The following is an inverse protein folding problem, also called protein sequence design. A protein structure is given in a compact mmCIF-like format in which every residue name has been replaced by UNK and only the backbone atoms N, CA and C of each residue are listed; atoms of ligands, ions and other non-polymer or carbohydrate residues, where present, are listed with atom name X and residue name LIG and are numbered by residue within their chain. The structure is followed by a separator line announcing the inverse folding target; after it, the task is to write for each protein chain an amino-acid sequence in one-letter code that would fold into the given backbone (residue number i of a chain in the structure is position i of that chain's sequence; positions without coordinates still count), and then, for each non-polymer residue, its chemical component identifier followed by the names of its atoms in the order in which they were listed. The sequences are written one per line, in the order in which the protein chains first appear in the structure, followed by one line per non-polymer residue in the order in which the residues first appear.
data_IF_226082578474
#
_entry.id   IF_226082578474
#
_cell.length_a   1.000
_cell.length_b   1.000
_cell.length_c   1.000
_cell.angle_alpha   90.00
_cell.angle_beta   90.00
_cell.angle_gamma   90.00
#
_symmetry.space_group_name_H-M   'P 1'
#
loop_
_entity.id
_entity.type
_entity.pdbx_description
1 polymer ?
#
# COMPACT_ATOMS: atom_id res chain seq x y z
N UNK A 1 -16.76 20.47 1.13
CA UNK A 1 -16.70 19.99 2.21
C UNK A 1 -15.37 18.69 2.35
N UNK A 2 -15.68 17.55 1.41
CA UNK A 2 -14.23 16.90 0.98
C UNK A 2 -13.03 17.26 1.04
N UNK A 3 -13.15 18.14 0.13
CA UNK A 3 -11.96 18.89 -0.50
C UNK A 3 -11.10 19.74 0.71
N UNK A 4 -11.92 20.63 1.84
CA UNK A 4 -11.29 20.80 2.98
C UNK A 4 -10.93 19.57 3.85
N UNK A 5 -11.72 19.12 4.02
CA UNK A 5 -11.14 17.77 4.90
C UNK A 5 -9.56 17.02 4.42
N UNK A 6 -9.45 16.97 3.09
CA UNK A 6 -8.37 16.49 2.30
C UNK A 6 -7.06 17.58 2.76
N UNK A 7 -7.04 18.42 2.46
CA UNK A 7 -5.98 19.89 2.81
C UNK A 7 -5.71 19.67 4.34
N UNK A 8 -7.43 19.55 5.20
CA UNK A 8 -6.63 19.43 6.90
C UNK A 8 -5.83 18.55 7.07
N UNK A 9 -5.85 17.27 6.55
CA UNK A 9 -4.98 15.65 7.14
C UNK A 9 -3.64 15.62 6.15
N UNK A 10 -4.12 16.54 5.17
CA UNK A 10 -2.54 16.78 4.28
C UNK A 10 -2.02 17.29 5.24
N UNK A 11 -1.86 18.42 5.65
CA UNK A 11 -1.62 19.55 6.76
C UNK A 11 -0.49 19.15 7.95
N UNK A 12 -1.49 17.77 8.36
CA UNK A 12 -0.96 16.74 9.73
C UNK A 12 0.21 16.10 9.23
N UNK A 13 0.24 15.72 7.77
CA UNK A 13 1.32 15.14 7.26
C UNK A 13 2.77 15.99 7.15
N UNK A 14 2.61 17.60 7.22
CA UNK A 14 3.84 18.38 6.84
C UNK A 14 4.63 18.15 8.29
N UNK A 15 5.83 18.10 7.91
CA UNK A 15 6.88 17.84 8.87
C UNK A 15 6.92 16.82 9.64
N UNK A 16 6.53 15.70 9.66
CA UNK A 16 6.10 14.33 9.98
C UNK A 16 7.32 13.99 9.81
N UNK A 17 7.47 12.34 11.02
CA UNK A 17 8.21 11.47 10.85
C UNK A 17 7.90 10.45 9.47
N UNK A 18 6.55 10.40 9.18
CA UNK A 18 6.24 9.48 8.21
C UNK A 18 7.29 9.97 6.93
N UNK A 19 7.91 11.22 6.32
CA UNK A 19 8.72 11.46 5.30
C UNK A 19 9.75 10.52 5.42
N UNK A 20 10.62 10.14 6.52
CA UNK A 20 11.69 9.37 6.84
C UNK A 20 11.48 7.76 6.00
N UNK A 21 9.91 7.70 6.76
CA UNK A 21 9.58 6.37 6.59
C UNK A 21 9.35 5.76 4.87
N UNK A 22 8.44 7.08 4.31
CA UNK A 22 8.36 7.21 2.89
C UNK A 22 10.17 6.83 1.47
N UNK A 23 10.93 7.32 2.54
CA UNK A 23 11.61 7.62 1.74
C UNK A 23 13.09 6.02 2.01
N UNK A 24 12.98 6.07 3.36
CA UNK A 24 13.88 4.64 3.82
C UNK A 24 13.38 3.43 3.34
N UNK A 25 12.26 3.18 3.57
CA UNK A 25 11.48 1.87 3.40
C UNK A 25 11.76 1.39 1.93
N UNK A 26 11.38 1.65 1.03
CA UNK A 26 11.90 1.55 -0.59
C UNK A 26 13.02 1.49 -0.63
N UNK A 27 13.78 2.69 -0.26
CA UNK A 27 15.49 2.41 -0.51
C UNK A 27 15.57 1.19 0.13
N UNK A 28 15.36 0.81 1.18
CA UNK A 28 15.90 -0.31 1.86
C UNK A 28 15.57 -1.30 0.49
N UNK A 29 14.22 -1.78 0.67
CA UNK A 29 13.87 -2.91 -0.78
C UNK A 29 14.57 -2.67 -1.80
N UNK A 30 14.85 -1.61 -2.54
CA UNK A 30 15.55 -1.49 -3.11
C UNK A 30 17.01 -1.84 -3.26
N UNK A 31 17.85 -1.34 -2.24
CA UNK A 31 19.52 -1.78 -1.71
C UNK A 31 19.32 -3.51 -1.98
N UNK A 32 18.49 -4.20 -1.12
CA UNK A 32 18.31 -5.44 -0.75
C UNK A 32 17.96 -6.07 -2.64
N UNK A 33 17.23 -5.23 -3.35
CA UNK A 33 16.61 -5.93 -4.60
C UNK A 33 17.63 -6.13 -5.88
N UNK A 34 18.85 -4.85 -5.48
CA UNK A 34 19.80 -4.91 -6.22
C UNK A 34 20.51 -5.88 -5.88
N UNK A 35 20.80 -6.12 -4.78
CA UNK A 35 22.24 -6.87 -3.62
C UNK A 35 21.99 -8.32 -4.31
N UNK A 36 20.27 -8.51 -4.04
CA UNK A 36 20.31 -9.76 -4.19
C UNK A 36 20.34 -10.47 -5.59
N UNK A 37 19.97 -9.36 -6.91
CA UNK A 37 19.47 -9.80 -8.25
C UNK A 37 21.19 -10.05 -8.64
N UNK A 38 22.47 -9.52 -8.38
CA UNK A 38 23.95 -9.17 -8.70
C UNK A 38 24.63 -10.81 -7.98
N UNK A 39 23.96 -10.91 -6.33
CA UNK A 39 24.13 -12.19 -6.35
C UNK A 39 23.95 -13.28 -6.84
N UNK A 40 23.04 -13.84 -7.68
CA UNK A 40 22.06 -14.53 -8.15
C UNK A 40 22.24 -14.12 -9.94
N UNK A 41 23.09 -13.03 -10.81
CA UNK A 41 23.36 -13.47 -12.16
C UNK A 41 23.61 -14.79 -12.67
N UNK A 42 24.36 -15.70 -11.98
CA UNK A 42 23.99 -17.12 -12.28
C UNK A 42 22.43 -17.87 -13.19
N UNK A 43 21.57 -17.57 -12.44
CA UNK A 43 20.54 -18.06 -12.62
C UNK A 43 19.33 -16.72 -13.22
N UNK A 44 19.53 -15.31 -12.67
CA UNK A 44 18.75 -14.55 -13.50
C UNK A 44 19.44 -13.66 -14.45
N UNK A 45 18.97 -14.04 -15.64
CA UNK A 45 19.10 -13.84 -16.96
C UNK A 45 18.23 -12.93 -17.67
N UNK A 46 17.17 -12.39 -17.26
CA UNK A 46 16.34 -11.86 -18.09
C UNK A 46 16.43 -10.59 -17.53
N UNK A 47 17.45 -9.71 -17.26
CA UNK A 47 17.29 -8.30 -16.97
C UNK A 47 16.35 -7.52 -16.19
N UNK A 48 16.50 -6.45 -17.02
CA UNK A 48 15.05 -5.75 -16.26
C UNK A 48 13.77 -6.66 -15.50
N UNK A 49 13.50 -7.46 -16.27
CA UNK A 49 12.33 -8.54 -15.63
C UNK A 49 13.10 -9.12 -14.54
N UNK A 50 13.96 -9.91 -14.22
CA UNK A 50 14.42 -10.42 -13.08
C UNK A 50 14.63 -9.53 -12.00
N UNK A 51 14.95 -8.63 -12.42
CA UNK A 51 15.34 -7.12 -11.39
C UNK A 51 14.10 -6.88 -10.63
N UNK A 52 13.01 -7.07 -11.63
CA UNK A 52 11.65 -6.37 -11.28
C UNK A 52 10.94 -7.62 -9.67
N UNK A 53 11.25 -8.72 -10.37
CA UNK A 53 11.08 -9.90 -9.39
C UNK A 53 11.97 -9.77 -8.00
N UNK A 54 13.35 -9.64 -7.72
CA UNK A 54 13.60 -9.31 -6.81
C UNK A 54 13.54 -7.55 -6.14
N UNK A 55 12.99 -7.00 -6.90
CA UNK A 55 12.17 -5.33 -6.15
C UNK A 55 11.36 -5.95 -5.54
N UNK A 56 10.06 -6.75 -6.05
CA UNK A 56 8.96 -6.52 -5.67
C UNK A 56 8.94 -7.82 -4.64
N UNK A 57 9.62 -8.79 -4.52
CA UNK A 57 10.02 -9.81 -3.25
C UNK A 57 10.09 -8.96 -2.04
N UNK A 58 10.96 -8.06 -2.03
CA UNK A 58 11.02 -7.44 -0.22
C UNK A 58 9.73 -6.61 -0.78
N UNK A 59 9.47 -5.83 -1.58
CA UNK A 59 8.86 -4.45 -1.50
C UNK A 59 7.67 -4.60 -1.27
N UNK A 60 6.92 -6.15 -2.29
CA UNK A 60 5.32 -6.07 -2.39
C UNK A 60 5.16 -7.17 -0.94
N UNK A 61 5.86 -7.69 -1.25
CA UNK A 61 5.76 -8.52 0.43
C UNK A 61 5.80 -8.65 1.59
N UNK A 62 7.25 -7.88 2.09
CA UNK A 62 7.23 -7.22 3.44
C UNK A 62 7.06 -5.66 3.54
N UNK A 63 7.22 -5.05 3.28
CA UNK A 63 7.35 -3.74 3.43
C UNK A 63 5.94 -2.42 2.86
N UNK A 64 5.42 -3.05 1.37
CA UNK A 64 4.58 -1.29 0.90
C UNK A 64 3.06 -1.78 1.88
N UNK A 65 2.72 -3.02 1.97
CA UNK A 65 1.56 -3.01 2.78
C UNK A 65 1.54 -3.12 4.20
N UNK A 66 2.50 -3.48 5.61
CA UNK A 66 3.25 -2.65 5.98
C UNK A 66 3.43 -0.68 6.38
N UNK A 67 3.71 -0.50 5.43
CA UNK A 67 3.91 1.19 5.50
C UNK A 67 2.30 1.61 4.96
N UNK A 68 1.73 1.40 4.42
CA UNK A 68 0.45 1.56 4.13
C UNK A 68 0.13 1.73 5.60
N UNK A 69 -0.24 0.66 6.25
CA UNK A 69 -0.52 0.61 7.68
C UNK A 69 0.13 1.78 8.56
N UNK A 70 1.45 1.88 8.61
CA UNK A 70 1.73 3.45 9.22
C UNK A 70 1.13 4.17 8.83
N UNK A 71 1.00 4.32 7.81
CA UNK A 71 0.51 6.13 7.15
C UNK A 71 -1.41 5.69 7.77
N UNK A 72 -2.21 4.90 7.28
CA UNK A 72 -3.09 4.64 8.08
C UNK A 72 -3.35 5.17 9.68
N UNK A 73 -2.18 4.25 10.24
CA UNK A 73 -2.14 3.82 11.97
C UNK A 73 -1.62 6.14 12.07
N UNK A 74 -1.05 6.42 11.52
CA UNK A 74 -0.70 7.59 12.23
C UNK A 74 -1.80 8.65 11.94
N UNK A 75 -2.51 8.73 10.85
CA UNK A 75 -3.57 9.60 10.40
C UNK A 75 -4.44 9.32 11.90
N UNK A 76 -4.82 8.65 12.43
CA UNK A 76 -5.69 7.98 13.39
C UNK A 76 -5.01 8.01 14.84
N UNK A 77 -4.07 7.68 15.00
CA UNK A 77 -2.91 8.51 16.45
C UNK A 77 -3.33 9.36 16.14
N UNK A 78 -3.30 10.63 15.93
CA UNK A 78 -3.78 11.79 15.59
C UNK A 78 -4.84 11.92 16.66
N UNK A 79 -5.81 11.45 16.21
CA UNK A 79 -7.43 11.66 16.56
C UNK A 79 -7.53 10.75 17.80
N UNK A 80 -6.67 9.74 17.84
CA UNK A 80 -7.19 8.93 19.32
C UNK A 80 -5.92 9.72 20.31
N UNK A 81 -5.33 10.68 20.17
CA UNK A 81 -4.42 11.40 21.26
C UNK A 81 -5.11 12.77 21.71
N UNK A 82 -5.11 12.97 22.88
CA UNK A 82 -5.70 14.62 23.18
C UNK A 82 -7.33 14.92 23.28
N UNK A 83 -8.00 13.21 23.02
CA UNK A 83 -9.28 13.71 23.29
C UNK A 83 -10.07 14.74 21.82
N UNK A 84 -8.90 14.74 20.83
CA UNK A 84 -9.23 15.11 19.65
C UNK A 84 -10.36 14.53 18.86
N UNK A 85 -10.79 13.39 19.49
CA UNK A 85 -12.18 12.57 18.66
C UNK A 85 -13.34 13.20 19.06
N UNK A 86 -13.28 13.70 20.20
CA UNK A 86 -14.86 14.82 20.78
C UNK A 86 -15.06 16.03 19.90
N UNK A 87 -13.55 16.62 19.85
CA UNK A 87 -13.48 17.96 18.58
C UNK A 87 -14.42 17.60 17.41
N UNK A 88 -13.68 16.44 16.85
CA UNK A 88 -14.07 15.90 15.84
C UNK A 88 -15.55 15.90 15.25
N UNK A 89 -16.47 15.13 16.29
CA UNK A 89 -17.82 14.75 16.55
C UNK A 89 -18.51 16.18 16.74
N UNK A 90 -18.12 17.01 17.52
CA UNK A 90 -18.51 18.48 17.39
C UNK A 90 -18.27 19.39 16.34
N UNK A 91 -17.55 18.96 15.36
CA UNK A 91 -17.39 20.39 14.19
C UNK A 91 -18.49 19.49 13.07
N UNK A 92 -18.77 20.43 12.40
CA UNK A 92 -20.11 20.52 11.29
C UNK A 92 -19.88 19.32 10.14
N UNK A 93 -18.99 18.40 9.95
CA UNK A 93 -18.65 17.10 9.42
C UNK A 93 -18.58 16.43 9.74
N UNK A 94 -18.88 15.35 8.81
CA UNK A 94 -19.70 14.29 8.95
C UNK A 94 -18.61 13.20 8.90
N UNK A 95 -18.45 12.25 10.09
CA UNK A 95 -17.44 11.36 10.16
C UNK A 95 -16.80 10.60 9.08
N UNK A 96 -17.91 9.90 8.05
CA UNK A 96 -17.59 9.37 6.92
C UNK A 96 -16.62 10.84 6.33
N UNK A 97 -16.91 11.82 6.16
CA UNK A 97 -16.27 12.71 5.28
C UNK A 97 -14.95 12.72 5.52
N UNK A 98 -14.92 13.02 6.53
CA UNK A 98 -13.33 12.74 7.55
C UNK A 98 -12.82 11.30 7.15
N UNK A 99 -13.05 10.04 7.35
CA UNK A 99 -12.55 9.11 6.56
C UNK A 99 -12.46 8.76 5.30
N UNK A 100 -12.81 9.24 4.43
CA UNK A 100 -12.72 9.29 3.28
C UNK A 100 -11.38 10.03 2.45
N UNK A 101 -11.30 11.65 3.59
CA UNK A 101 -10.42 11.97 3.22
C UNK A 101 -8.79 11.97 3.88
N UNK A 102 -9.09 10.85 4.83
CA UNK A 102 -7.86 10.31 5.04
C UNK A 102 -7.71 8.86 3.95
N UNK A 103 -8.54 8.40 3.45
CA UNK A 103 -8.45 6.98 2.63
C UNK A 103 -7.59 8.00 1.33
N UNK A 104 -8.13 9.37 0.95
CA UNK A 104 -7.51 9.78 -0.67
C UNK A 104 -6.34 10.55 -0.45
N UNK A 105 -5.80 10.89 1.23
CA UNK A 105 -4.30 11.59 1.85
C UNK A 105 -3.33 9.56 1.76
N UNK A 106 -3.98 8.84 2.44
CA UNK A 106 -3.24 7.73 2.38
C UNK A 106 -2.88 6.70 1.11
N UNK A 107 -3.78 7.31 0.26
CA UNK A 107 -3.80 6.73 -1.59
C UNK A 107 -2.85 7.43 -1.86
N UNK A 108 -2.92 8.80 -1.76
CA UNK A 108 -1.82 10.14 -2.14
C UNK A 108 -0.56 9.51 -1.84
N UNK A 109 -0.01 9.29 -0.38
CA UNK A 109 0.76 8.91 0.11
C UNK A 109 1.56 7.46 -0.80
N UNK A 110 0.72 6.50 -1.02
CA UNK A 110 0.85 5.18 -1.22
C UNK A 110 1.32 5.41 -2.90
N UNK A 111 0.40 6.15 -3.91
CA UNK A 111 1.17 6.57 -4.96
C UNK A 111 2.42 7.07 -5.12
N UNK A 112 2.73 8.33 -4.40
CA UNK A 112 3.48 8.57 -3.98
C UNK A 112 5.35 7.29 -4.11
N UNK A 113 4.90 6.82 -2.79
CA UNK A 113 5.76 5.54 -2.82
C UNK A 113 5.89 4.77 -4.04
N UNK A 114 4.79 4.46 -4.57
CA UNK A 114 5.04 3.88 -5.51
C UNK A 114 5.59 4.86 -6.94
N UNK A 115 5.87 5.54 -6.96
CA UNK A 115 6.49 6.29 -7.70
C UNK A 115 7.99 6.36 -7.38
N UNK A 116 8.34 6.34 -6.15
CA UNK A 116 10.02 6.85 -5.34
C UNK A 116 10.39 5.12 -5.67
N UNK A 117 9.21 4.25 -5.25
CA UNK A 117 9.86 2.76 -5.36
C UNK A 117 10.59 2.81 -7.31
N UNK A 118 9.44 3.36 -8.65
CA UNK A 118 9.97 3.04 -9.59
C UNK A 118 11.40 3.86 -9.98
N UNK A 119 11.28 4.83 -9.40
CA UNK A 119 12.79 6.18 -9.49
C UNK A 119 13.89 5.13 -9.04
N UNK A 120 13.77 4.40 -7.85
CA UNK A 120 14.86 3.80 -7.62
C UNK A 120 15.13 2.41 -8.02
N UNK A 121 14.07 1.54 -8.53
CA UNK A 121 14.39 0.68 -9.71
C UNK A 121 15.21 1.31 -10.57
N UNK A 122 14.73 2.14 -11.75
CA UNK A 122 15.32 2.65 -12.70
C UNK A 122 16.84 2.91 -12.31
N UNK A 123 17.06 3.51 -11.16
CA UNK A 123 18.35 4.23 -10.93
C UNK A 123 19.30 2.77 -10.55
N UNK A 124 18.42 1.94 -9.57
CA UNK A 124 19.26 0.69 -9.13
C UNK A 124 19.54 -0.15 -10.38
N UNK A 125 18.92 -0.29 -10.88
CA UNK A 125 19.01 -1.15 -12.87
C UNK A 125 20.00 -0.33 -13.39
N UNK A 126 19.74 0.74 -13.94
CA UNK A 126 20.74 1.47 -14.38
C UNK A 126 22.41 1.31 -13.81
N UNK A 127 22.18 1.87 -12.87
CA UNK A 127 23.93 1.79 -11.51
C UNK A 127 24.21 1.13 -10.95
N UNK A 128 22.97 0.09 -10.44
CA UNK A 128 23.49 -1.00 -9.42
C UNK A 128 23.38 -2.13 -10.00
N UNK A 129 22.80 -2.79 -11.32
CA UNK A 129 22.83 -4.04 -11.63
C UNK A 129 23.48 -3.79 -13.17
N UNK A 130 23.77 -2.80 -13.70
CA UNK A 130 24.31 -2.21 -14.96
C UNK A 130 23.59 -2.37 -16.46
N UNK A 131 22.36 -2.67 -16.23
CA UNK A 131 21.51 -2.92 -17.34
C UNK A 131 21.25 -1.60 -18.02
N UNK A 132 21.02 -2.18 -19.40
CA UNK A 132 20.92 -1.14 -20.65
C UNK A 132 19.73 -0.87 -20.98
N UNK A 133 19.50 0.30 -21.61
CA UNK A 133 18.51 0.73 -21.71
C UNK A 133 17.44 0.99 -20.97
N UNK A 134 16.50 0.89 -21.23
CA UNK A 134 14.67 0.94 -20.35
C UNK A 134 14.39 -0.17 -20.12
N UNK A 135 13.10 -0.09 -18.84
CA UNK A 135 12.50 -0.90 -18.41
C UNK A 135 11.23 -1.92 -19.39
N UNK A 136 10.77 -2.93 -19.51
CA UNK A 136 9.67 -2.92 -20.78
C UNK A 136 8.61 -2.13 -20.43
N UNK A 137 7.41 -2.00 -20.80
CA UNK A 137 6.55 -0.94 -20.63
C UNK A 137 5.36 -2.15 -19.86
N UNK A 138 5.42 -3.23 -19.70
CA UNK A 138 4.52 -4.06 -19.11
C UNK A 138 4.78 -4.08 -17.32
N UNK A 139 6.39 -3.33 -17.02
CA UNK A 139 6.38 -3.01 -15.50
C UNK A 139 5.67 -1.74 -14.67
N UNK A 140 5.46 -0.80 -16.02
CA UNK A 140 4.91 0.24 -15.61
C UNK A 140 2.98 -0.27 -15.67
N UNK A 141 3.00 -1.01 -16.21
CA UNK A 141 1.08 -1.71 -16.06
C UNK A 141 1.34 -2.47 -14.83
N UNK A 142 2.53 -3.30 -14.73
CA UNK A 142 2.38 -3.86 -13.15
C UNK A 142 2.26 -3.40 -11.89
N UNK A 143 3.15 -2.01 -12.21
CA UNK A 143 3.34 -1.19 -11.00
C UNK A 143 1.63 -0.20 -10.76
N UNK A 144 0.91 0.29 -11.95
CA UNK A 144 -0.52 0.68 -12.11
C UNK A 144 -0.86 -0.21 -11.23
N UNK A 145 -1.21 -1.54 -11.92
CA UNK A 145 -2.13 -2.62 -11.25
C UNK A 145 -1.80 -2.42 -9.34
N UNK A 146 -0.77 -2.77 -9.48
CA UNK A 146 -0.35 -2.74 -7.93
C UNK A 146 -0.67 -1.71 -6.85
N UNK A 147 -0.68 -0.37 -7.41
CA UNK A 147 -1.30 1.02 -7.05
C UNK A 147 -2.90 0.28 -6.94
N UNK A 148 -3.70 -0.26 -7.69
CA UNK A 148 -5.12 -0.40 -7.99
C UNK A 148 -5.46 -1.39 -6.67
N UNK A 149 -4.56 -2.65 -6.60
CA UNK A 149 -4.58 -3.50 -5.90
C UNK A 149 -4.05 -2.96 -4.05
N UNK A 150 -3.65 -1.39 -4.24
CA UNK A 150 -3.56 -1.05 -2.85
C UNK A 150 -4.39 -0.51 -2.40
N UNK A 151 -5.14 -0.15 -2.98
CA UNK A 151 -6.44 0.44 -2.61
C UNK A 151 -7.47 -0.45 -1.58
N UNK A 152 -7.49 -1.05 -1.89
CA UNK A 152 -8.28 -2.41 -0.65
C UNK A 152 -7.54 -2.71 0.49
N UNK A 153 -5.93 -2.59 0.59
CA UNK A 153 -5.24 -2.48 1.39
C UNK A 153 -5.45 -0.71 2.53
N UNK A 154 -5.46 0.15 1.64
CA UNK A 154 -6.06 1.39 2.18
C UNK A 154 -7.47 1.30 3.16
N UNK A 155 -8.11 1.12 2.56
CA UNK A 155 -9.31 0.98 2.95
C UNK A 155 -9.29 0.13 4.31
N UNK A 156 -9.14 -1.56 3.95
CA UNK A 156 -9.11 -2.06 5.57
C UNK A 156 -7.92 -1.55 6.37
N UNK A 157 -6.43 -0.59 5.91
CA UNK A 157 -6.17 -0.28 6.98
C UNK A 157 -6.64 0.86 7.83
N UNK A 158 -7.22 1.89 7.29
CA UNK A 158 -8.10 2.85 7.65
C UNK A 158 -8.75 1.91 9.24
N UNK A 159 -9.93 1.26 8.29
CA UNK A 159 -10.85 0.72 8.98
C UNK A 159 -10.28 -0.20 10.20
N UNK A 160 -9.10 -0.49 10.37
CA UNK A 160 -8.58 -1.64 11.73
C UNK A 160 -7.73 -0.25 12.34
N UNK A 161 -7.35 0.88 11.59
CA UNK A 161 -6.65 1.34 12.79
C UNK A 161 -7.85 2.68 13.08
N UNK A 162 -9.11 3.23 12.62
CA UNK A 162 -10.38 3.15 13.55
C UNK A 162 -10.56 2.56 14.91
N UNK A 163 -10.27 1.05 14.33
CA UNK A 163 -11.28 0.51 16.07
C UNK A 163 -10.20 0.09 16.67
N UNK A 164 -9.00 -0.03 15.98
CA UNK A 164 -7.62 -1.02 17.03
C UNK A 164 -6.74 0.67 17.45
N UNK A 165 -6.65 1.01 18.50
CA UNK A 165 -6.05 2.40 19.43
C UNK A 165 -4.62 2.12 19.01
N UNK A 166 -3.86 0.78 19.22
CA UNK A 166 -3.08 0.41 19.09
C UNK A 166 -2.04 1.08 17.45
N UNK A 167 -0.75 1.68 17.70
CA UNK A 167 -0.29 1.73 16.08
C UNK A 167 0.21 1.08 15.63
N UNK A 168 0.85 -0.22 16.33
CA UNK A 168 1.66 -1.15 15.84
C UNK A 168 0.90 -2.76 15.38
N UNK A 169 -0.19 -2.52 16.27
CA UNK A 169 -1.07 -3.73 15.71
C UNK A 169 -1.83 -3.82 14.38
N UNK A 170 -2.10 -2.95 13.55
CA UNK A 170 -2.53 -2.55 12.15
C UNK A 170 -1.67 -2.61 11.65
N UNK A 171 0.00 -2.42 11.77
CA UNK A 171 0.95 -2.63 11.22
C UNK A 171 1.47 -4.12 11.18
N UNK A 172 1.59 -5.17 12.05
CA UNK A 172 1.79 -6.17 12.30
C UNK A 172 0.15 -7.18 11.41
N UNK A 173 -0.75 -6.70 11.72
CA UNK A 173 -2.01 -7.16 10.81
C UNK A 173 -1.37 -7.03 9.15
N UNK A 174 -0.84 -5.93 8.65
CA UNK A 174 -0.58 -5.41 7.37
C UNK A 174 0.54 -6.49 6.89
N UNK A 175 1.83 -6.72 7.75
CA UNK A 175 2.89 -7.69 7.58
C UNK A 175 2.40 -9.21 7.59
N UNK A 176 1.12 -9.78 8.30
CA UNK A 176 1.04 -11.51 8.34
C UNK A 176 -0.20 -11.20 7.42
N UNK A 177 -0.89 -9.92 7.17
CA UNK A 177 -1.97 -10.43 5.79
C UNK A 177 -0.88 -10.24 4.44
N UNK A 178 0.00 -9.79 4.47
CA UNK A 178 0.88 -9.92 3.33
C UNK A 178 1.40 -11.33 3.35
N UNK A 179 1.72 -11.91 3.88
CA UNK A 179 2.36 -13.36 3.81
C UNK A 179 1.57 -14.18 3.60
N UNK A 180 0.07 -14.00 4.12
CA UNK A 180 -0.96 -15.01 4.09
C UNK A 180 -1.29 -14.85 2.29
N UNK A 181 -1.04 -13.00 1.72
CA UNK A 181 -1.23 -13.21 0.54
C UNK A 181 -0.67 -13.82 -0.09
N UNK A 182 0.88 -13.67 0.28
CA UNK A 182 1.39 -14.71 -1.13
C UNK A 182 0.96 -15.94 -0.85
N UNK A 183 0.67 -16.59 0.28
CA UNK A 183 0.50 -17.82 0.15
C UNK A 183 -0.85 -18.16 -0.29
N UNK A 184 -1.96 -17.17 -0.88
CA UNK A 184 -3.47 -17.03 -1.57
C UNK A 184 -2.79 -16.98 -2.38
N UNK A 185 -1.99 -15.87 -3.36
CA UNK A 185 -1.64 -15.95 -4.60
C UNK A 185 -1.26 -17.09 -5.05
N UNK A 186 0.26 -17.72 -4.43
CA UNK A 186 0.40 -18.73 -4.70
C UNK A 186 -0.16 -20.17 -5.02
N UNK A 187 -1.69 -20.15 -3.98
CA UNK A 187 -2.54 -21.35 -4.44
C UNK A 187 -3.51 -20.82 -5.15
N UNK A 188 -3.39 -20.08 -5.97
CA UNK A 188 -4.72 -19.34 -7.06
C UNK A 188 -6.17 -18.40 -6.48
N UNK A 189 -5.64 -18.20 -5.09
CA UNK A 189 -6.73 -17.51 -4.60
C UNK A 189 -6.60 -16.58 -3.94
N UNK A 190 -5.49 -15.72 -4.67
CA UNK A 190 -5.53 -14.53 -4.04
C UNK A 190 -6.31 -13.15 -4.45
N UNK A 191 -7.24 -13.86 -5.41
CA UNK A 191 -8.42 -12.51 -5.74
C UNK A 191 -9.39 -12.90 -4.68
N UNK A 192 -9.50 -13.14 -3.82
CA UNK A 192 -10.30 -13.41 -2.22
C UNK A 192 -9.59 -12.84 -1.08
N UNK A 193 -8.22 -12.59 -1.02
CA UNK A 193 -7.54 -11.77 -0.42
C UNK A 193 -7.43 -10.77 -0.42
N UNK A 194 -7.35 -9.36 0.29
CA UNK A 194 -7.16 -7.75 0.06
C UNK A 194 -5.78 -7.55 -0.40
N UNK A 195 -5.29 -8.39 0.76
CA UNK A 195 -3.19 -8.20 0.57
C UNK A 195 -2.87 -8.74 -0.50
N UNK A 196 -3.49 -9.79 -1.12
CA UNK A 196 -2.95 -10.27 -2.17
C UNK A 196 -2.72 -10.00 -3.48
N UNK A 197 -4.20 -8.95 -3.86
CA UNK A 197 -4.24 -7.94 -4.89
C UNK A 197 -3.25 -6.98 -5.04
N UNK A 198 -2.49 -6.46 -4.77
CA UNK A 198 -1.36 -5.76 -4.61
C UNK A 198 -0.22 -6.56 -5.41
N UNK A 199 -0.07 -7.37 -4.57
CA UNK A 199 1.23 -8.61 -5.12
C UNK A 199 1.02 -9.27 -6.52
N UNK A 200 -0.53 -9.83 -6.86
CA UNK A 200 -0.48 -9.88 -8.02
C UNK A 200 -0.53 -8.49 -9.06
N UNK A 201 -1.28 -7.45 -8.63
CA UNK A 201 -1.26 -6.66 -9.61
C UNK A 201 0.15 -5.79 -9.72
N UNK A 202 1.27 -6.20 -8.99
CA UNK A 202 2.69 -5.65 -8.88
C UNK A 202 3.46 -7.19 -10.00
N UNK A 203 2.43 -8.03 -10.06
CA UNK A 203 3.15 -9.53 -10.68
C UNK A 203 3.83 -9.86 -9.86
N UNK A 204 4.60 -9.72 -8.98
CA UNK A 204 5.74 -9.68 -7.92
C UNK A 204 6.29 -11.19 -7.68
N UNK A 205 7.20 -11.05 -8.04
CA UNK A 205 8.44 -12.44 -7.84
C UNK A 205 8.12 -13.13 -8.87
N UNK A 206 7.60 -12.64 -10.38
CA UNK A 206 7.07 -13.13 -11.68
C UNK A 206 7.75 -12.93 -13.02
N UNK A 207 8.33 -13.57 -13.65
CA UNK A 207 8.62 -12.78 -14.85
C UNK A 207 7.60 -12.47 -16.28
N UNK A 208 6.53 -13.41 -16.34
CA UNK A 208 5.39 -13.34 -16.92
C UNK A 208 4.13 -12.98 -16.49
N UNK A 209 3.59 -12.13 -17.01
CA UNK A 209 2.22 -11.99 -16.83
C UNK A 209 0.96 -12.67 -15.94
N UNK A 210 1.08 -13.06 -14.71
CA UNK A 210 0.25 -14.00 -14.28
C UNK A 210 -1.36 -13.48 -14.36
N UNK A 211 -1.50 -12.41 -14.92
CA UNK A 211 -2.86 -11.75 -14.70
C UNK A 211 -3.75 -11.48 -15.84
N UNK A 212 -2.77 -12.01 -17.15
CA UNK A 212 -3.40 -11.91 -18.33
C UNK A 212 -4.88 -12.42 -18.88
N UNK A 213 -5.29 -13.41 -18.34
CA UNK A 213 -6.22 -13.43 -18.00
C UNK A 213 -7.40 -13.58 -17.52
N UNK A 214 -7.17 -13.18 -16.30
CA UNK A 214 -8.24 -12.81 -15.18
C UNK A 214 -8.14 -10.97 -14.69
N UNK A 215 -7.44 -10.21 -15.89
CA UNK A 215 -7.64 -9.12 -15.30
C UNK A 215 -9.15 -8.61 -14.74
N UNK A 216 -10.20 -9.19 -15.60
CA UNK A 216 -12.10 -8.57 -15.21
C UNK A 216 -12.09 -8.96 -13.54
N UNK A 217 -11.44 -9.83 -13.05
CA UNK A 217 -11.68 -10.37 -11.76
C UNK A 217 -10.91 -10.06 -10.83
N UNK A 218 -9.43 -9.66 -11.12
CA UNK A 218 -9.14 -8.56 -10.55
C UNK A 218 -9.45 -7.36 -10.22
N UNK A 219 -9.99 -6.53 -11.13
CA UNK A 219 -10.59 -4.85 -10.74
C UNK A 219 -12.07 -5.40 -9.95
N UNK A 220 -12.50 -6.39 -10.23
CA UNK A 220 -14.08 -6.68 -9.57
C UNK A 220 -13.77 -6.76 -7.93
N UNK A 221 -12.58 -7.91 -7.75
CA UNK A 221 -12.08 -7.56 -6.30
C UNK A 221 -11.58 -6.85 -5.57
N UNK A 222 -10.90 -6.10 -6.32
CA UNK A 222 -9.91 -4.74 -5.99
C UNK A 222 -11.58 -3.76 -5.54
N UNK A 223 -12.60 -3.55 -6.89
CA UNK A 223 -13.45 -2.76 -6.22
C UNK A 223 -14.46 -3.23 -4.94
N UNK A 224 -14.61 -4.58 -4.74
CA UNK A 224 -15.33 -5.33 -3.96
C UNK A 224 -14.81 -5.00 -2.55
N UNK A 225 -13.49 -5.57 -2.32
CA UNK A 225 -12.60 -4.86 -1.22
C UNK A 225 -12.95 -3.81 -0.88
N UNK A 226 -12.37 -2.64 -1.67
CA UNK A 226 -12.23 -1.45 -1.17
C UNK A 226 -13.56 -0.65 -0.72
N UNK A 227 -15.03 -1.12 -1.78
CA UNK A 227 -16.29 -0.54 -1.22
C UNK A 227 -17.03 -0.86 0.02
N UNK A 228 -16.23 -2.68 0.30
CA UNK A 228 -16.82 -3.66 0.92
C UNK A 228 -16.06 -2.80 2.69
N UNK A 229 -14.80 -2.71 2.54
CA UNK A 229 -14.48 -1.97 3.73
C UNK A 229 -14.65 -0.63 4.00
N UNK A 230 -15.04 0.44 3.05
CA UNK A 230 -15.23 1.71 2.94
C UNK A 230 -16.73 1.82 3.86
N UNK A 231 -17.83 0.65 3.01
CA UNK A 231 -19.58 0.63 3.90
C UNK A 231 -19.09 0.44 5.04
N UNK A 232 -18.41 -0.96 5.58
CA UNK A 232 -18.30 -1.39 7.00
C UNK A 232 -17.57 -0.25 8.00
N UNK A 233 -16.72 0.82 7.25
CA UNK A 233 -16.36 1.99 7.98
C UNK A 233 -17.70 3.38 8.39
N UNK A 234 -18.51 3.41 7.26
CA UNK A 234 -19.24 4.21 7.25
C UNK A 234 -20.24 4.31 8.39
N UNK A 235 -20.45 2.27 8.11
CA UNK A 235 -21.53 2.14 9.16
C UNK A 235 -21.07 1.75 10.68
N UNK A 236 -19.85 1.42 11.12
CA UNK A 236 -19.42 1.70 12.24
C UNK A 236 -19.44 3.15 12.93
N UNK A 237 -18.86 3.97 12.22
CA UNK A 237 -19.17 5.25 12.27
C UNK A 237 -20.31 6.28 12.62
N UNK A 238 -21.48 5.59 12.09
CA UNK A 238 -22.64 5.95 12.39
C UNK A 238 -23.14 5.01 13.55
N UNK A 239 -23.39 4.08 13.87
CA UNK A 239 -23.40 3.31 15.28
C UNK A 239 -22.30 4.06 16.69
N UNK A 240 -21.44 4.44 16.22
CA UNK A 240 -20.30 4.69 17.61
C UNK A 240 -20.92 5.84 17.87
N UNK A 241 -21.83 5.86 19.17
CA UNK A 241 -21.77 6.83 20.19
C UNK A 241 -20.06 6.59 20.87
N UNK A 242 -19.80 7.84 20.53
CA UNK A 242 -17.98 7.66 20.74
C UNK A 242 -18.22 7.83 22.34
N UNK A 243 -17.90 6.51 23.26
CA UNK A 243 -17.66 6.71 24.38
C UNK A 243 -16.35 7.27 24.59
N UNK A 244 -15.62 8.35 25.18
CA UNK A 244 -14.67 8.33 25.63
C UNK A 244 -14.19 7.76 26.68
#
# INVERSE_FOLDING_TARGET
MLLRCIQAENRKLRRSVIWILFLAVPAISAVYGTFNYNMNLGILKNGWYDLWTQYTLFYALFFFAPLIGVYASYLWRLEHLGHNWNLIMTAPVHPFCLFLAKYCVVAKMALLTQGWMLLLFLLGGRFGAGLEGFPPPEIITWLLRGAVGSLAIIALQLLLSLVIRSFALPILLALGGSIVGLLAASKNIGLLWPYALMILGMNSNKTEDVMAGSLIGFFISCLAFTAGFLLLANLILAKRDVKT
#
